data_IF_811324421298
#
_entry.id   IF_811324421298
#
_cell.length_a   1.000
_cell.length_b   1.000
_cell.length_c   1.000
_cell.angle_alpha   90.00
_cell.angle_beta   90.00
_cell.angle_gamma   90.00
#
_symmetry.space_group_name_H-M   'P 1'
#
loop_
_entity.id
_entity.type
_entity.pdbx_description
1 polymer ?
#
# COMPACT_ATOMS: atom_id res chain seq x y z
N UNK A 1 2.46 9.90 9.96
CA UNK A 1 2.23 8.29 9.74
C UNK A 1 3.69 7.65 9.33
N UNK A 2 3.86 6.56 10.05
CA UNK A 2 5.40 5.93 9.27
C UNK A 2 5.14 4.58 8.32
N UNK A 3 6.01 5.21 7.42
CA UNK A 3 5.37 3.90 6.08
C UNK A 3 6.26 2.95 6.39
N UNK A 4 7.35 2.69 7.39
CA UNK A 4 8.06 1.93 7.70
C UNK A 4 6.60 0.91 8.55
N UNK A 5 5.98 1.35 9.09
CA UNK A 5 5.41 0.52 9.77
C UNK A 5 4.20 -0.50 8.40
N UNK A 6 3.54 0.65 7.61
CA UNK A 6 2.48 0.32 6.23
C UNK A 6 3.69 -0.91 5.60
N UNK A 7 4.95 -0.50 5.76
CA UNK A 7 5.81 -1.79 4.40
C UNK A 7 5.94 -3.13 5.54
N UNK A 8 5.70 -2.88 7.12
CA UNK A 8 5.94 -4.15 7.80
C UNK A 8 4.79 -4.71 7.21
N UNK A 9 3.57 -4.33 7.86
CA UNK A 9 2.27 -5.08 7.83
C UNK A 9 1.90 -5.10 6.37
N UNK A 10 2.37 -4.74 5.41
CA UNK A 10 2.01 -4.90 4.03
C UNK A 10 2.75 -6.86 3.12
N UNK A 11 4.09 -6.25 4.19
CA UNK A 11 4.81 -7.73 4.13
C UNK A 11 4.39 -9.22 4.41
N UNK A 12 3.74 -8.90 5.62
CA UNK A 12 2.65 -10.12 5.89
C UNK A 12 1.29 -10.87 4.99
N UNK A 13 1.08 -9.85 4.29
CA UNK A 13 0.25 -10.37 2.76
C UNK A 13 0.72 -10.75 1.93
N UNK A 14 2.32 -10.13 1.68
CA UNK A 14 2.66 -10.71 0.40
C UNK A 14 3.12 -12.46 0.38
N UNK A 15 2.49 -12.99 -0.83
CA UNK A 15 2.76 -14.23 -1.17
C UNK A 15 4.25 -14.55 -1.66
N UNK A 16 4.48 -15.70 -1.19
CA UNK A 16 5.98 -16.31 -1.96
C UNK A 16 6.54 -15.81 -3.58
N UNK A 17 5.60 -15.98 -4.14
CA UNK A 17 6.07 -15.05 -5.10
C UNK A 17 6.08 -13.72 -5.36
N UNK A 18 5.75 -12.85 -4.28
CA UNK A 18 6.11 -11.92 -3.90
C UNK A 18 4.91 -10.52 -4.38
N UNK A 19 3.75 -11.24 -4.47
CA UNK A 19 1.93 -10.65 -5.08
C UNK A 19 1.90 -10.31 -3.62
N UNK A 20 1.05 -8.93 -3.29
CA UNK A 20 0.55 -8.13 -2.19
C UNK A 20 -0.51 -9.13 -2.59
N UNK A 21 -1.64 -9.86 -1.43
CA UNK A 21 -3.00 -10.42 -1.58
C UNK A 21 -3.82 -10.20 -0.42
N UNK A 22 -4.93 -9.63 -0.99
CA UNK A 22 -5.99 -9.92 0.03
C UNK A 22 -5.97 -8.70 1.55
N UNK A 23 -5.28 -7.54 1.34
CA UNK A 23 -5.33 -6.42 2.55
C UNK A 23 -6.36 -6.57 2.83
N UNK A 24 -6.38 -6.06 4.65
CA UNK A 24 -7.69 -5.83 5.50
C UNK A 24 -8.40 -4.42 4.60
N UNK A 25 -9.40 -4.39 4.96
CA UNK A 25 -9.61 -2.84 4.72
C UNK A 25 -9.10 -2.13 5.11
N UNK A 26 -8.85 -2.15 6.50
CA UNK A 26 -8.23 -1.56 7.73
C UNK A 26 -6.83 -1.36 6.92
N UNK A 27 -6.30 -1.60 6.60
CA UNK A 27 -5.04 -1.87 5.96
C UNK A 27 -4.83 -1.16 4.56
N UNK A 28 -6.32 -1.44 3.83
CA UNK A 28 -6.32 -0.89 2.75
C UNK A 28 -6.54 1.03 2.93
N UNK A 29 -7.00 0.98 4.01
CA UNK A 29 -7.56 2.49 4.21
C UNK A 29 -6.38 3.75 4.79
N UNK A 30 -5.64 2.80 5.47
CA UNK A 30 -4.15 3.27 6.12
C UNK A 30 -3.36 3.66 4.90
N UNK A 31 -3.15 2.57 4.28
CA UNK A 31 -2.73 3.19 2.75
C UNK A 31 -2.93 4.32 1.97
N UNK A 32 -4.35 4.46 1.66
CA UNK A 32 -5.04 5.47 1.11
C UNK A 32 -4.52 6.84 2.04
N UNK A 33 -4.95 6.96 3.15
CA UNK A 33 -4.63 7.84 4.29
C UNK A 33 -3.31 8.37 4.15
N UNK A 34 -2.29 7.74 3.82
CA UNK A 34 -0.64 7.87 3.87
C UNK A 34 -0.12 8.53 2.51
N UNK A 35 -1.06 8.05 1.35
CA UNK A 35 -1.18 8.41 0.12
C UNK A 35 -1.56 9.70 0.28
N UNK A 36 -2.96 9.99 0.53
CA UNK A 36 -3.61 11.37 0.20
C UNK A 36 -2.42 12.71 1.19
N UNK A 37 -1.93 12.54 1.67
CA UNK A 37 -1.12 12.98 2.43
C UNK A 37 0.30 13.15 2.03
N UNK A 38 0.65 12.54 1.33
CA UNK A 38 2.10 12.21 0.59
C UNK A 38 2.00 13.70 -0.59
N UNK A 39 3.51 14.06 -0.20
CA UNK A 39 3.67 15.17 -1.14
C UNK A 39 4.60 15.22 -2.04
N UNK A 40 5.75 13.69 -2.02
CA UNK A 40 6.30 13.27 -2.73
C UNK A 40 5.66 12.46 -4.34
N UNK A 41 7.17 11.95 -5.12
CA UNK A 41 6.41 11.37 -6.43
C UNK A 41 5.67 10.31 -6.27
N UNK A 42 5.07 9.62 -6.72
CA UNK A 42 3.96 8.23 -6.76
C UNK A 42 5.48 7.07 -6.34
N UNK A 43 5.98 7.24 -7.71
CA UNK A 43 7.50 5.93 -7.26
C UNK A 43 7.96 5.86 -6.16
N UNK A 44 8.05 7.06 -5.10
CA UNK A 44 8.95 7.15 -3.64
C UNK A 44 7.68 6.34 -3.26
N UNK A 45 6.13 6.48 -3.33
CA UNK A 45 5.38 6.11 -2.21
C UNK A 45 5.45 4.71 -2.47
N UNK A 46 5.46 3.85 -3.50
CA UNK A 46 5.48 2.52 -3.58
C UNK A 46 6.42 1.93 -3.44
N UNK A 47 7.57 2.73 -3.69
CA UNK A 47 9.00 2.28 -3.03
C UNK A 47 9.17 2.04 -2.14
N UNK A 48 8.87 3.06 -0.70
CA UNK A 48 8.88 2.83 0.01
C UNK A 48 8.17 2.26 1.12
N UNK A 49 6.88 1.85 0.67
CA UNK A 49 6.51 0.53 1.67
C UNK A 49 6.43 -0.99 0.64
N UNK A 50 7.46 -0.89 -0.45
CA UNK A 50 7.51 -2.27 -0.79
C UNK A 50 6.68 -2.90 -1.97
N UNK A 51 6.54 -2.09 -2.60
CA UNK A 51 5.63 -2.89 -3.95
C UNK A 51 5.52 -2.31 -4.56
N UNK A 52 5.04 -2.91 -6.19
CA UNK A 52 5.50 -2.78 -7.02
C UNK A 52 4.82 -1.77 -7.78
N UNK A 53 4.54 -1.20 -9.21
CA UNK A 53 3.36 0.42 -9.68
C UNK A 53 1.99 -0.80 -9.95
N UNK A 54 2.09 -1.77 -10.28
CA UNK A 54 1.15 -2.43 -10.47
C UNK A 54 -0.01 -2.98 -8.77
N UNK A 55 1.17 -3.77 -7.74
CA UNK A 55 0.74 -3.97 -6.72
C UNK A 55 -0.17 -2.32 -6.06
N UNK A 56 0.91 -1.27 -6.07
CA UNK A 56 -0.20 0.00 -5.69
C UNK A 56 -0.93 0.59 -6.19
N UNK A 57 -1.58 0.58 -7.50
CA UNK A 57 -2.28 0.85 -8.40
C UNK A 57 -3.70 0.24 -8.16
N UNK A 58 -3.39 -1.38 -8.10
CA UNK A 58 -4.54 -2.61 -7.31
C UNK A 58 -4.63 -1.87 -5.83
N UNK A 59 -3.91 -1.52 -4.86
CA UNK A 59 -4.27 -1.54 -4.00
C UNK A 59 -4.74 -0.22 -3.59
N UNK A 60 -4.58 1.17 -4.21
CA UNK A 60 -4.95 2.27 -4.66
C UNK A 60 -6.71 2.49 -4.89
N UNK A 61 -7.05 1.61 -5.91
CA UNK A 61 -8.38 1.34 -6.60
C UNK A 61 -9.43 0.68 -5.82
N UNK A 62 -8.76 -0.82 -4.89
CA UNK A 62 -9.34 -0.84 -3.82
C UNK A 62 -9.91 -0.19 -2.67
N UNK A 63 -8.51 0.41 -2.18
CA UNK A 63 -8.77 1.14 -1.01
C UNK A 63 -9.98 2.81 -1.48
N UNK A 64 -9.80 3.36 -2.65
CA UNK A 64 -10.79 4.24 -3.09
C UNK A 64 -11.99 3.75 -3.02
N UNK A 65 -12.51 2.72 -3.13
CA UNK A 65 -14.10 1.82 -3.30
C UNK A 65 -14.20 1.55 -2.09
N UNK A 66 -13.55 1.47 -0.89
CA UNK A 66 -13.67 1.40 0.78
C UNK A 66 -14.79 3.04 1.02
N UNK A 67 -14.03 3.81 0.44
CA UNK A 67 -14.58 5.41 0.91
C UNK A 67 -15.88 5.63 0.25
#
# INVERSE_FOLDING_TARGET
MELEVLKKKISTYKSPSGRVCKLSNDLLYEILLAWENWTDSRSSFYSAIGVSYKGFASIIGKAKRLK
#
